data_IF_653272918411
#
_entry.id   IF_653272918411
#
_cell.length_a   1.000
_cell.length_b   1.000
_cell.length_c   1.000
_cell.angle_alpha   90.00
_cell.angle_beta   90.00
_cell.angle_gamma   90.00
#
_symmetry.space_group_name_H-M   'P 1'
#
loop_
_entity.id
_entity.type
_entity.pdbx_description
1 polymer ?
#
# COMPACT_ATOMS: atom_id res chain seq x y z
N UNK A 1 -7.88 6.66 30.41
CA UNK A 1 -8.70 5.59 30.39
C UNK A 1 -9.13 5.26 28.73
N UNK A 2 -8.67 4.37 27.88
CA UNK A 2 -9.02 4.22 26.87
C UNK A 2 -9.97 3.83 26.27
N UNK A 3 -11.10 3.96 25.98
CA UNK A 3 -12.64 3.26 25.57
C UNK A 3 -12.11 2.07 24.96
N UNK A 4 -12.48 1.19 25.19
CA UNK A 4 -12.22 -0.56 24.91
C UNK A 4 -13.61 0.20 23.76
N UNK A 5 -13.76 -0.23 23.11
CA UNK A 5 -15.48 -0.46 21.97
C UNK A 5 -15.47 0.30 20.68
N UNK A 6 -14.29 0.57 19.88
CA UNK A 6 -14.59 0.97 18.13
C UNK A 6 -13.88 -0.22 17.52
N UNK A 7 -14.38 -1.25 17.25
CA UNK A 7 -13.81 -2.27 16.08
C UNK A 7 -13.69 -1.41 14.59
N UNK A 8 -12.57 -0.83 14.54
CA UNK A 8 -12.15 0.31 13.75
C UNK A 8 -11.21 -0.40 12.09
N UNK A 9 -11.50 -0.60 10.79
CA UNK A 9 -10.82 -1.05 10.36
C UNK A 9 -11.58 -1.65 8.79
N UNK A 10 -12.20 -1.23 7.77
CA UNK A 10 -13.08 -1.02 6.65
C UNK A 10 -11.76 -2.59 5.83
N UNK A 11 -11.17 -1.99 5.04
CA UNK A 11 -10.36 -2.86 4.62
C UNK A 11 -9.05 -2.47 4.88
N UNK A 12 -7.90 -3.58 4.61
CA UNK A 12 -6.90 -4.24 4.77
C UNK A 12 -5.89 -3.92 3.61
N UNK A 13 -4.83 -3.00 4.61
CA UNK A 13 -3.80 -2.43 3.43
C UNK A 13 -2.58 -3.34 3.83
N UNK A 14 -2.28 -4.17 2.88
CA UNK A 14 -0.90 -5.55 2.92
C UNK A 14 0.02 -5.33 1.89
N UNK A 15 0.79 -5.16 2.43
CA UNK A 15 2.69 -5.02 1.85
C UNK A 15 3.33 -6.03 2.54
N UNK A 16 4.00 -6.42 1.20
CA UNK A 16 4.89 -7.49 1.49
C UNK A 16 6.61 -6.97 1.31
N UNK A 17 7.43 -7.34 2.12
CA UNK A 17 8.64 -6.96 1.66
C UNK A 17 9.78 -8.36 1.92
N UNK A 18 10.66 -8.15 1.26
CA UNK A 18 11.59 -9.17 1.80
C UNK A 18 13.00 -8.67 1.84
N UNK A 19 13.20 -9.69 2.88
CA UNK A 19 15.00 -9.16 3.18
C UNK A 19 16.19 -9.61 2.21
N UNK A 20 16.63 -8.57 1.58
CA UNK A 20 17.83 -9.41 0.58
C UNK A 20 18.71 -7.91 1.06
N UNK A 21 19.95 -8.80 1.15
CA UNK A 21 21.32 -8.32 1.10
C UNK A 21 21.22 -7.25 1.98
N UNK A 22 20.44 -7.75 3.37
CA UNK A 22 20.42 -7.21 4.92
C UNK A 22 19.20 -5.64 4.46
N UNK A 23 18.78 -5.63 3.47
CA UNK A 23 17.33 -4.27 3.47
C UNK A 23 16.42 -5.37 2.72
N UNK A 24 15.04 -4.69 3.77
CA UNK A 24 13.84 -4.75 3.33
C UNK A 24 13.80 -3.97 2.24
N UNK A 25 12.75 -4.83 0.80
CA UNK A 25 12.88 -4.29 -0.02
C UNK A 25 11.23 -4.72 -0.72
N UNK A 26 10.33 -4.24 -1.18
CA UNK A 26 8.81 -4.82 -1.75
C UNK A 26 8.97 -6.22 -2.47
N UNK A 27 8.01 -6.97 -1.90
CA UNK A 27 8.53 -8.84 -2.56
C UNK A 27 8.61 -8.81 -4.24
N UNK A 28 7.69 -8.29 -4.50
CA UNK A 28 7.04 -8.04 -6.10
C UNK A 28 7.17 -6.53 -6.32
N UNK A 29 8.69 -5.87 -6.19
CA UNK A 29 8.42 -4.57 -6.81
C UNK A 29 7.18 -3.82 -6.49
N UNK A 30 7.06 -2.42 -7.00
CA UNK A 30 6.18 -1.45 -7.16
C UNK A 30 6.11 -1.03 -8.76
N UNK A 31 5.08 -0.87 -8.72
CA UNK A 31 4.78 0.66 -10.44
C UNK A 31 4.21 1.48 -9.60
N UNK A 32 4.32 3.18 -10.72
CA UNK A 32 3.51 3.72 -10.27
C UNK A 32 1.76 3.50 -10.52
N UNK A 33 1.10 3.88 -9.50
CA UNK A 33 -0.12 3.60 -9.74
C UNK A 33 -1.19 4.54 -11.34
N UNK A 34 -1.11 3.01 -12.16
CA UNK A 34 -1.61 3.69 -13.89
C UNK A 34 -3.18 4.42 -13.86
N UNK A 35 -3.84 4.98 -12.81
CA UNK A 35 -4.76 5.54 -13.01
C UNK A 35 -4.64 7.03 -12.03
N UNK A 36 -3.83 7.04 -10.75
CA UNK A 36 -3.90 8.32 -10.09
C UNK A 36 -2.45 8.82 -10.02
N UNK A 37 -1.20 8.18 -10.24
CA UNK A 37 0.08 9.00 -9.71
C UNK A 37 0.87 10.16 -10.47
N UNK A 38 0.06 10.40 -11.86
CA UNK A 38 -0.01 11.63 -12.11
C UNK A 38 -0.72 12.63 -11.55
N UNK A 39 -1.95 12.71 -11.44
CA UNK A 39 -2.66 13.34 -10.98
C UNK A 39 -1.78 14.43 -9.64
N UNK A 40 -1.73 14.11 -9.05
CA UNK A 40 -1.37 15.25 -7.61
C UNK A 40 -0.11 15.53 -7.56
N UNK A 41 0.39 14.99 -9.05
CA UNK A 41 1.73 15.76 -9.44
C UNK A 41 1.39 17.15 -10.08
N UNK A 42 0.48 17.05 -11.12
CA UNK A 42 0.08 17.99 -11.76
C UNK A 42 -0.82 18.82 -11.22
N UNK A 43 -1.89 18.69 -10.30
CA UNK A 43 -2.46 19.58 -9.00
C UNK A 43 -1.56 20.52 -8.31
N UNK A 44 -0.51 20.06 -7.77
CA UNK A 44 0.66 20.35 -7.28
C UNK A 44 1.43 21.43 -8.37
N UNK A 45 1.96 21.29 -9.27
CA UNK A 45 2.54 22.11 -10.28
C UNK A 45 1.30 23.21 -11.02
N UNK A 46 0.14 23.22 -10.83
CA UNK A 46 -0.36 24.10 -11.64
C UNK A 46 -0.80 25.08 -10.16
N UNK A 47 -1.41 24.31 -9.28
CA UNK A 47 -1.50 25.02 -7.70
C UNK A 47 0.17 25.96 -7.06
N UNK A 48 0.92 25.31 -7.73
CA UNK A 48 2.27 26.56 -7.37
C UNK A 48 2.84 27.20 -8.42
N UNK A 49 2.10 27.16 -9.79
CA UNK A 49 2.50 27.75 -10.67
C UNK A 49 3.29 27.10 -11.54
N UNK A 50 4.45 26.51 -10.90
CA UNK A 50 5.28 25.55 -11.44
C UNK A 50 5.53 24.88 -13.15
N UNK A 51 3.75 24.66 -13.21
CA UNK A 51 3.58 24.06 -14.06
C UNK A 51 3.93 24.69 -15.50
N UNK A 52 4.08 26.07 -15.70
CA UNK A 52 4.01 27.04 -16.92
C UNK A 52 5.38 27.94 -16.70
N UNK A 53 6.48 27.02 -15.65
CA UNK A 53 7.84 27.30 -16.11
C UNK A 53 8.33 26.64 -17.28
N UNK A 54 7.86 25.25 -16.95
CA UNK A 54 8.17 23.94 -17.82
C UNK A 54 7.30 23.21 -19.30
N UNK A 55 6.20 24.07 -18.69
CA UNK A 55 4.91 23.34 -19.84
C UNK A 55 4.36 24.63 -20.57
N UNK A 56 4.94 25.00 -21.93
CA UNK A 56 4.01 25.85 -22.56
C UNK A 56 2.45 25.83 -22.44
N UNK A 57 1.94 26.94 -22.25
CA UNK A 57 0.51 27.00 -21.97
C UNK A 57 -0.18 27.91 -23.17
N UNK A 58 -1.19 27.41 -23.43
CA UNK A 58 -1.91 28.23 -24.78
C UNK A 58 -2.20 29.30 -24.00
N UNK A 59 -2.36 30.73 -25.00
CA UNK A 59 -2.63 31.64 -24.75
C UNK A 59 -4.05 32.11 -24.77
N UNK A 60 -4.36 32.90 -23.10
CA UNK A 60 -5.65 32.83 -22.81
C UNK A 60 -6.55 31.32 -22.34
N UNK A 61 -5.42 30.31 -22.47
CA UNK A 61 -5.97 29.01 -21.70
C UNK A 61 -6.69 29.05 -20.12
N UNK A 62 -7.70 28.32 -19.64
CA UNK A 62 -8.56 28.54 -18.92
C UNK A 62 -8.07 27.66 -17.91
N UNK A 63 -8.47 27.49 -16.66
CA UNK A 63 -7.81 26.42 -16.10
C UNK A 63 -8.18 24.55 -16.54
N UNK A 64 -9.04 24.73 -17.02
CA UNK A 64 -9.40 23.28 -17.57
C UNK A 64 -7.99 22.89 -18.34
N UNK A 65 -7.83 24.25 -19.50
CA UNK A 65 -6.82 23.89 -20.37
C UNK A 65 -5.46 23.86 -20.00
N UNK A 66 -5.44 24.77 -18.67
CA UNK A 66 -3.85 24.33 -18.09
C UNK A 66 -3.63 22.57 -17.86
N UNK A 67 -5.37 22.45 -16.92
CA UNK A 67 -5.28 20.99 -16.16
C UNK A 67 -4.99 19.89 -17.55
N UNK A 68 -5.88 20.03 -18.21
CA UNK A 68 -5.39 18.95 -19.66
C UNK A 68 -3.71 18.88 -20.22
N UNK A 69 -3.46 20.15 -20.23
CA UNK A 69 -2.01 19.69 -20.84
C UNK A 69 -0.75 19.51 -20.54
N UNK A 70 -1.32 20.41 -18.87
CA UNK A 70 -0.44 19.26 -17.75
C UNK A 70 -0.35 17.77 -17.57
N UNK A 71 -1.85 17.49 -17.32
CA UNK A 71 -2.04 15.90 -16.98
C UNK A 71 -1.22 15.05 -18.66
N UNK A 72 -1.86 15.40 -19.37
CA UNK A 72 -1.16 14.43 -20.38
C UNK A 72 0.37 14.89 -20.43
N UNK A 73 1.42 15.58 -20.04
CA UNK A 73 2.47 16.18 -20.19
C UNK A 73 3.29 14.84 -19.52
N UNK A 74 2.46 15.21 -17.93
CA UNK A 74 2.93 13.64 -16.66
C UNK A 74 2.35 12.31 -17.07
N UNK A 75 1.13 12.03 -18.15
CA UNK A 75 0.97 10.77 -18.34
C UNK A 75 1.76 9.88 -19.28
N UNK A 76 2.50 11.06 -20.26
CA UNK A 76 3.14 10.69 -21.32
C UNK A 76 4.57 10.74 -20.94
N UNK A 77 4.97 11.21 -19.24
CA UNK A 77 6.36 10.47 -19.02
C UNK A 77 7.02 9.81 -18.31
N UNK A 78 7.85 9.07 -19.64
CA UNK A 78 8.61 7.60 -18.99
C UNK A 78 9.12 7.54 -17.73
N UNK A 79 8.44 6.29 -17.51
CA UNK A 79 8.56 5.45 -15.93
C UNK A 79 9.74 5.96 -14.88
N UNK A 80 11.04 5.35 -16.09
CA UNK A 80 12.17 5.51 -15.19
C UNK A 80 12.58 7.21 -14.85
N UNK A 81 11.83 8.00 -15.69
CA UNK A 81 11.96 9.57 -15.26
C UNK A 81 11.12 10.04 -14.31
N UNK A 82 9.94 9.22 -14.32
CA UNK A 82 8.76 9.27 -13.33
C UNK A 82 9.69 9.20 -11.58
N UNK A 83 10.13 7.93 -11.73
CA UNK A 83 10.45 7.61 -10.42
C UNK A 83 11.34 8.68 -10.14
N UNK A 84 12.61 9.07 -11.44
CA UNK A 84 13.94 9.56 -10.72
C UNK A 84 13.28 10.90 -10.15
N UNK A 85 12.45 11.70 -10.55
CA UNK A 85 12.00 12.86 -10.40
C UNK A 85 11.05 12.95 -9.38
N UNK A 86 9.86 12.40 -8.79
CA UNK A 86 8.82 12.10 -7.72
C UNK A 86 9.10 10.77 -7.23
N UNK A 87 10.08 9.80 -7.21
CA UNK A 87 10.02 8.75 -6.93
C UNK A 87 9.66 8.57 -5.32
N UNK A 88 10.50 9.52 -4.39
CA UNK A 88 9.95 9.89 -2.97
C UNK A 88 8.93 11.16 -2.76
N UNK A 89 8.64 11.69 -3.85
CA UNK A 89 7.64 12.46 -3.44
C UNK A 89 5.75 11.87 -2.97
N UNK A 90 5.50 12.17 -1.42
CA UNK A 90 4.20 11.93 -0.64
C UNK A 90 3.29 11.59 -1.74
N UNK A 91 3.56 12.80 -2.64
CA UNK A 91 1.80 12.21 -3.20
C UNK A 91 1.77 11.61 -4.59
N UNK A 92 3.16 10.83 -5.05
CA UNK A 92 3.03 9.53 -6.21
C UNK A 92 2.24 8.52 -5.05
N UNK A 93 1.46 7.87 -5.44
CA UNK A 93 0.81 6.73 -5.54
C UNK A 93 1.55 5.85 -6.27
N UNK A 94 1.51 4.77 -4.97
CA UNK A 94 2.19 3.37 -5.43
C UNK A 94 1.24 2.13 -5.92
N UNK A 95 1.05 1.59 -6.89
CA UNK A 95 0.42 -0.04 -7.13
C UNK A 95 1.46 -0.81 -6.38
N UNK A 96 1.52 -1.71 -5.44
CA UNK A 96 2.61 -2.76 -5.06
C UNK A 96 1.76 -3.91 -5.49
N UNK A 97 2.91 -4.59 -6.40
CA UNK A 97 2.82 -5.66 -7.32
C UNK A 97 2.40 -6.68 -6.87
N UNK A 98 1.24 -7.28 -5.98
CA UNK A 98 0.83 -8.01 -5.07
C UNK A 98 -0.07 -9.45 -6.45
N UNK A 99 0.37 -10.21 -6.21
CA UNK A 99 0.32 -11.30 -7.02
C UNK A 99 -1.25 -12.02 -6.64
N UNK A 100 -2.38 -11.92 -7.91
CA UNK A 100 -3.69 -12.35 -7.59
C UNK A 100 -3.78 -13.99 -8.36
N UNK A 101 -4.80 -14.74 -7.48
CA UNK A 101 -5.22 -16.43 -8.18
C UNK A 101 -5.99 -15.77 -9.37
N UNK A 102 -5.84 -15.62 -10.34
CA UNK A 102 -6.67 -15.56 -11.65
C UNK A 102 -7.42 -14.39 -11.51
N UNK A 103 -8.05 -13.51 -12.35
CA UNK A 103 -8.46 -12.41 -12.95
C UNK A 103 -9.81 -12.35 -11.86
N UNK A 104 -10.26 -11.39 -10.74
CA UNK A 104 -11.40 -11.33 -10.38
C UNK A 104 -11.30 -10.67 -9.26
N UNK A 105 -12.72 -10.10 -8.75
CA UNK A 105 -12.28 -9.69 -7.37
C UNK A 105 -12.41 -10.37 -6.08
N UNK A 106 -12.86 -11.54 -6.48
CA UNK A 106 -13.15 -12.51 -5.46
C UNK A 106 -11.61 -13.44 -5.27
N UNK A 107 -10.36 -13.00 -5.92
CA UNK A 107 -9.38 -13.41 -5.64
C UNK A 107 -8.11 -12.39 -5.47
N UNK A 108 -8.41 -11.46 -4.23
CA UNK A 108 -7.10 -10.64 -3.67
C UNK A 108 -7.80 -10.69 -2.14
N UNK A 109 -6.09 -10.37 -2.40
CA UNK A 109 -5.44 -11.64 -0.65
C UNK A 109 -6.24 -9.81 0.11
N UNK A 110 -6.45 -8.53 -0.47
CA UNK A 110 -7.09 -7.74 0.32
C UNK A 110 -8.70 -7.40 -0.07
N UNK A 111 -9.56 -8.82 0.11
CA UNK A 111 -10.99 -8.78 0.11
C UNK A 111 -10.88 -8.38 1.75
N UNK A 112 -12.05 -7.82 1.96
CA UNK A 112 -13.00 -7.74 2.88
C UNK A 112 -13.19 -9.00 3.76
N UNK A 113 -12.53 -9.56 4.86
CA UNK A 113 -12.37 -10.33 5.54
C UNK A 113 -12.18 -10.34 6.86
N UNK A 114 -13.19 -9.47 7.98
CA UNK A 114 -13.39 -9.56 9.00
C UNK A 114 -12.93 -10.17 9.96
N UNK A 115 -12.90 -11.78 9.24
CA UNK A 115 -12.22 -12.43 10.77
C UNK A 115 -11.12 -12.83 10.51
N UNK A 116 -10.21 -12.75 9.06
CA UNK A 116 -8.94 -12.79 9.12
C UNK A 116 -8.16 -11.85 9.51
N UNK A 117 -9.06 -10.21 9.63
CA UNK A 117 -8.31 -9.11 10.11
C UNK A 117 -8.31 -8.97 11.44
N UNK A 118 -9.08 -9.55 12.57
CA UNK A 118 -9.49 -9.63 13.56
C UNK A 118 -8.26 -11.23 13.74
N UNK A 119 -8.06 -11.90 13.20
CA UNK A 119 -7.26 -13.21 13.89
C UNK A 119 -5.97 -12.25 12.92
N UNK A 120 -5.64 -11.44 11.98
CA UNK A 120 -3.84 -10.67 12.25
C UNK A 120 -3.47 -10.16 13.18
N UNK A 121 -4.27 -9.48 13.76
CA UNK A 121 -4.83 -8.19 14.84
C UNK A 121 -5.85 -7.95 15.51
N UNK A 122 -4.94 -8.19 16.55
CA UNK A 122 -6.07 -8.11 17.97
C UNK A 122 -6.57 -7.18 18.07
N UNK A 123 -7.62 -6.65 18.80
CA UNK A 123 -8.70 -5.59 18.65
C UNK A 123 -9.39 -5.12 17.15
N UNK A 124 -9.50 -5.91 16.53
CA UNK A 124 -10.08 -5.55 14.64
C UNK A 124 -10.69 -6.41 14.75
N UNK A 125 -12.14 -5.28 14.19
CA UNK A 125 -13.05 -6.37 13.76
C UNK A 125 -14.08 -8.16 14.45
N UNK A 126 -13.20 -8.74 14.56
CA UNK A 126 -13.27 -9.93 14.89
C UNK A 126 -12.31 -10.31 16.27
N UNK A 127 -13.04 -10.98 17.53
CA UNK A 127 -11.89 -11.21 18.25
C UNK A 127 -12.07 -12.63 17.90
N UNK A 128 -10.25 -12.74 18.18
CA UNK A 128 -9.95 -14.37 18.16
C UNK A 128 -9.21 -14.73 18.81
N UNK A 129 -9.21 -16.24 19.59
CA UNK A 129 -8.72 -16.28 20.57
C UNK A 129 -7.02 -16.50 20.50
N UNK A 130 -6.84 -16.60 19.53
CA UNK A 130 -5.65 -16.82 19.31
C UNK A 130 -4.96 -15.31 18.06
N UNK A 131 -5.72 -14.41 18.35
CA UNK A 131 -5.43 -13.32 17.18
C UNK A 131 -3.56 -12.52 17.67
N UNK A 132 -3.05 -12.34 17.01
CA UNK A 132 -1.51 -11.79 17.25
C UNK A 132 -1.75 -10.39 17.69
N UNK A 133 -0.64 -10.47 18.68
CA UNK A 133 -0.39 -8.62 19.36
C UNK A 133 -0.36 -7.87 17.87
N UNK A 134 -0.86 -6.61 18.14
CA UNK A 134 -0.40 -5.67 17.49
C UNK A 134 1.18 -5.23 18.13
N UNK A 135 1.78 -4.90 16.56
CA UNK A 135 3.34 -4.56 16.88
C UNK A 135 3.44 -3.18 16.52
N UNK A 136 4.64 -2.55 16.69
CA UNK A 136 4.10 -0.72 16.01
C UNK A 136 5.35 -1.11 14.45
N UNK A 137 4.80 -0.37 13.62
CA UNK A 137 5.83 -0.35 12.32
C UNK A 137 7.06 -0.60 12.95
N UNK A 138 7.99 -1.60 11.89
CA UNK A 138 9.43 -1.74 12.10
C UNK A 138 10.07 -0.04 11.70
N UNK A 139 11.37 0.25 12.53
CA UNK A 139 12.09 0.95 12.24
C UNK A 139 12.88 1.31 10.86
N UNK A 140 12.98 -0.29 10.24
CA UNK A 140 13.73 -1.11 9.28
C UNK A 140 12.65 -1.01 7.83
N UNK A 141 11.36 -0.78 8.12
CA UNK A 141 10.61 -0.36 6.94
C UNK A 141 11.55 -0.14 5.60
N UNK A 142 11.27 -0.88 3.98
CA UNK A 142 11.69 -0.54 3.33
C UNK A 142 10.94 0.99 2.89
N UNK A 143 11.98 1.87 2.29
CA UNK A 143 11.18 3.20 2.14
C UNK A 143 9.86 3.23 1.38
N UNK A 144 9.35 2.26 0.41
CA UNK A 144 7.84 2.61 -0.21
C UNK A 144 6.75 2.42 0.31
N UNK A 145 7.54 1.30 1.57
CA UNK A 145 6.64 0.61 2.32
C UNK A 145 5.70 2.04 3.45
N UNK A 146 6.94 2.47 3.51
CA UNK A 146 6.81 3.88 4.34
C UNK A 146 6.05 4.99 4.40
N UNK A 147 6.81 5.17 2.94
CA UNK A 147 6.23 6.33 2.19
C UNK A 147 4.60 6.33 2.13
N UNK A 148 4.36 5.13 1.57
CA UNK A 148 2.87 4.78 1.51
C UNK A 148 2.12 4.54 2.73
N UNK A 149 2.64 3.98 4.03
CA UNK A 149 1.71 4.71 5.14
C UNK A 149 1.55 5.78 5.37
N UNK A 150 2.97 6.73 5.07
CA UNK A 150 2.83 8.09 5.94
C UNK A 150 1.52 8.86 4.94
N UNK A 151 1.86 8.10 3.47
CA UNK A 151 0.43 9.19 2.76
C UNK A 151 -0.80 9.24 3.44
N UNK A 152 -1.73 8.02 3.86
CA UNK A 152 -2.49 7.31 4.30
C UNK A 152 -2.58 8.29 5.56
N UNK A 153 -1.44 9.03 6.18
CA UNK A 153 -1.53 9.72 7.43
C UNK A 153 -2.90 9.52 8.40
N UNK A 154 -3.82 10.31 8.85
CA UNK A 154 -4.88 9.84 9.93
C UNK A 154 -5.88 8.30 9.30
N UNK A 155 -5.84 7.97 8.34
CA UNK A 155 -6.81 6.94 7.85
C UNK A 155 -5.80 5.66 8.22
N UNK A 156 -4.81 6.02 8.19
CA UNK A 156 -4.01 4.53 8.24
C UNK A 156 -4.47 4.07 9.81
N UNK A 157 -4.70 3.24 10.50
CA UNK A 157 -4.76 2.88 11.55
C UNK A 157 -4.54 0.97 12.33
N UNK A 158 -4.52 0.84 13.35
CA UNK A 158 -4.49 -0.45 13.23
C UNK A 158 -3.27 -1.06 12.54
N UNK A 159 -1.89 -0.50 12.71
CA UNK A 159 -0.85 -0.70 12.13
C UNK A 159 -0.19 -1.92 12.98
N UNK A 160 0.10 -2.89 12.06
CA UNK A 160 1.42 -4.01 12.71
C UNK A 160 1.78 -4.67 10.98
N UNK A 161 2.23 -5.76 12.08
CA UNK A 161 3.59 -6.57 11.06
C UNK A 161 3.49 -8.35 11.60
N UNK A 162 3.50 -8.75 10.92
CA UNK A 162 4.09 -10.09 10.54
C UNK A 162 4.91 -11.19 9.90
N UNK A 163 5.69 -11.86 9.87
CA UNK A 163 6.88 -12.79 9.09
C UNK A 163 5.84 -14.24 8.66
N UNK A 164 5.79 -14.23 7.18
CA UNK A 164 4.93 -15.23 7.02
C UNK A 164 4.96 -16.24 7.39
N UNK A 165 6.01 -16.69 7.78
CA UNK A 165 6.68 -17.54 8.34
C UNK A 165 5.65 -17.96 9.96
N UNK A 166 5.45 -16.61 10.77
CA UNK A 166 4.65 -17.08 11.75
C UNK A 166 3.29 -16.89 11.67
N UNK A 167 2.58 -16.60 10.53
CA UNK A 167 1.10 -16.45 10.09
C UNK A 167 1.33 -18.06 9.55
N UNK A 168 1.88 -18.59 8.96
CA UNK A 168 1.54 -20.10 8.64
C UNK A 168 2.19 -20.93 9.60
N UNK A 169 2.78 -21.08 10.39
CA UNK A 169 2.78 -21.81 11.88
C UNK A 169 1.79 -21.82 12.53
N UNK A 170 1.26 -20.90 12.55
CA UNK A 170 -0.04 -20.50 13.81
C UNK A 170 -1.36 -21.36 12.92
N UNK A 171 -1.78 -22.25 14.55
CA UNK A 171 -2.77 -23.20 14.26
C UNK A 171 -3.44 -21.95 13.60
N UNK A 172 -4.39 -21.20 14.17
CA UNK A 172 -5.47 -20.30 13.72
C UNK A 172 -5.12 -20.00 11.60
N UNK A 173 -4.59 -20.13 10.92
CA UNK A 173 -4.19 -20.20 9.44
C UNK A 173 -4.78 -20.81 9.00
N UNK A 174 -5.26 -21.97 9.44
CA UNK A 174 -6.02 -23.30 8.65
C UNK A 174 -7.76 -22.91 8.70
N UNK A 175 -7.96 -21.81 9.41
CA UNK A 175 -9.36 -21.13 8.92
C UNK A 175 -9.62 -20.41 7.88
N UNK A 176 -8.51 -20.05 7.38
CA UNK A 176 -8.39 -18.93 6.26
C UNK A 176 -7.51 -19.67 5.18
N UNK A 177 -8.75 -21.00 4.56
CA UNK A 177 -7.60 -21.42 3.34
C UNK A 177 -7.35 -21.03 2.00
N UNK A 178 -7.64 -19.69 1.97
CA UNK A 178 -7.84 -18.46 1.04
C UNK A 178 -6.43 -17.83 1.03
N UNK A 179 -6.23 -17.58 2.32
CA UNK A 179 -4.84 -16.58 2.49
C UNK A 179 -4.10 -17.61 3.03
N UNK A 180 -3.91 -18.68 2.98
CA UNK A 180 -3.33 -19.84 3.13
C UNK A 180 -2.35 -20.29 2.04
N UNK A 181 -3.06 -20.26 0.98
CA UNK A 181 -2.65 -21.37 -0.04
C UNK A 181 -2.63 -19.82 -0.72
N UNK A 182 -2.51 -18.48 -0.82
CA UNK A 182 -1.72 -17.42 -1.32
C UNK A 182 -0.76 -17.45 -0.43
N UNK A 183 -0.68 -17.48 0.57
CA UNK A 183 0.72 -16.98 1.15
C UNK A 183 1.71 -18.47 0.86
N UNK A 184 1.27 -19.53 0.75
CA UNK A 184 2.16 -21.15 0.23
C UNK A 184 2.63 -21.03 -1.28
N UNK A 185 2.00 -20.38 -1.83
CA UNK A 185 1.99 -20.35 -3.21
C UNK A 185 2.70 -19.30 -3.62
N UNK A 186 2.54 -17.77 -3.51
CA UNK A 186 3.05 -16.33 -3.73
C UNK A 186 4.42 -16.07 -3.70
N UNK A 187 4.62 -16.67 -1.89
CA UNK A 187 5.87 -16.28 -1.02
C UNK A 187 6.79 -17.84 -1.20
N UNK A 188 8.10 -17.54 -1.84
CA UNK A 188 9.14 -18.20 -1.67
C UNK A 188 9.80 -18.27 -0.67
N UNK A 189 10.25 -17.38 0.15
CA UNK A 189 10.82 -17.38 1.48
C UNK A 189 10.13 -16.80 2.68
N UNK A 190 8.97 -17.41 3.60
CA UNK A 190 8.03 -16.96 4.38
C UNK A 190 9.14 -16.83 5.69
N UNK A 191 10.92 -16.97 5.93
CA UNK A 191 11.44 -16.61 6.76
C UNK A 191 12.15 -15.25 7.07
N UNK A 192 11.82 -14.85 5.82
CA UNK A 192 13.08 -13.57 5.66
C UNK A 192 11.41 -12.73 4.64
N UNK A 193 10.12 -13.19 4.53
CA UNK A 193 9.55 -12.04 4.11
C UNK A 193 8.56 -11.74 5.43
N UNK A 194 7.81 -10.33 5.28
CA UNK A 194 6.90 -9.88 6.10
C UNK A 194 5.46 -9.07 5.28
N UNK A 195 4.57 -9.45 6.06
CA UNK A 195 3.44 -8.81 5.65
C UNK A 195 3.50 -7.09 6.85
N UNK A 196 3.88 -6.28 6.35
CA UNK A 196 3.38 -5.14 6.85
C UNK A 196 1.87 -4.50 6.44
N UNK A 197 1.03 -4.02 7.75
CA UNK A 197 0.16 -4.13 7.27
C UNK A 197 -0.80 -2.81 8.26
N UNK A 198 -2.03 -2.10 7.30
CA UNK A 198 -2.94 -1.60 8.64
C UNK A 198 -3.99 -1.12 8.06
N UNK A 199 -5.16 -0.85 8.25
CA UNK A 199 -6.25 -0.69 8.11
C UNK A 199 -7.14 0.62 8.07
N UNK A 200 -8.04 0.13 7.11
CA UNK A 200 -8.60 2.29 7.11
C UNK A 200 -10.37 2.33 7.52
N UNK A 201 -11.22 3.12 7.73
CA UNK A 201 -12.05 3.63 8.11
C UNK A 201 -13.51 3.34 7.03
#
# INVERSE_FOLDING_TARGET
MHKEGTKVGCDIHPHFETLRDGKWAPTWGRSPDPEYWWEVIADAKLESGAAELVIPMPEGATDMDKYKVVSEYFKAMPLDRAEAEYGYDRRMSWSFNLPQFGSGYQGRFKTRDYSFFGWVSKGVRTDHPDSFPRRPLPDDLSPEIRQEFEKWDSDAHSESWLMVSEMLEAPGIQQFDYQREWLTHFIAEPSITRMVFWFDN
#
